data_IF_608856541504
#
_entry.id   IF_608856541504
#
_cell.length_a   1.000
_cell.length_b   1.000
_cell.length_c   1.000
_cell.angle_alpha   90.00
_cell.angle_beta   90.00
_cell.angle_gamma   90.00
#
_symmetry.space_group_name_H-M   'P 1'
#
loop_
_entity.id
_entity.type
_entity.pdbx_description
1 polymer ?
#
# COMPACT_ATOMS: atom_id res chain seq x y z
N UNK A 1 -5.63 -16.68 31.13
CA UNK A 1 -5.35 -15.75 30.38
C UNK A 1 -6.89 -16.55 29.05
N UNK A 2 -7.91 -16.57 29.61
CA UNK A 2 -9.05 -17.00 28.19
C UNK A 2 -8.57 -16.78 27.44
N UNK A 3 -8.61 -17.93 26.32
CA UNK A 3 -8.84 -17.79 24.63
C UNK A 3 -10.47 -16.42 24.61
N UNK A 4 -9.59 -15.57 23.18
CA UNK A 4 -10.68 -14.71 22.62
C UNK A 4 -11.87 -15.87 22.28
N UNK A 5 -13.05 -15.38 21.76
CA UNK A 5 -14.48 -15.50 21.51
C UNK A 5 -14.23 -15.60 20.02
N UNK A 6 -13.78 -14.23 19.06
CA UNK A 6 -13.55 -13.85 17.92
C UNK A 6 -12.02 -13.39 18.04
N UNK A 7 -11.60 -14.16 17.26
CA UNK A 7 -9.80 -13.61 17.08
C UNK A 7 -9.81 -13.40 15.31
N UNK A 8 -8.77 -12.24 14.98
CA UNK A 8 -8.17 -12.24 13.60
C UNK A 8 -7.29 -12.91 12.92
N UNK A 9 -7.42 -13.08 12.22
CA UNK A 9 -6.94 -14.24 11.62
C UNK A 9 -6.05 -13.22 9.55
N UNK A 10 -5.24 -13.37 9.37
CA UNK A 10 -4.67 -12.55 8.03
C UNK A 10 -4.25 -13.82 6.71
N UNK A 11 -5.37 -13.28 6.48
CA UNK A 11 -5.53 -14.42 5.02
C UNK A 11 -4.75 -15.71 5.12
N UNK A 12 -4.78 -16.71 4.06
CA UNK A 12 -4.45 -18.09 3.83
C UNK A 12 -3.06 -18.26 5.09
N UNK A 13 -2.91 -17.55 4.52
CA UNK A 13 -0.98 -18.24 5.73
C UNK A 13 -1.27 -17.79 7.26
N UNK A 14 -2.16 -16.97 7.96
CA UNK A 14 -2.50 -16.85 9.25
C UNK A 14 -3.45 -17.78 9.11
N UNK A 15 -4.38 -18.40 8.18
CA UNK A 15 -5.16 -19.54 9.03
C UNK A 15 -4.27 -20.91 8.62
N UNK A 16 -3.07 -20.99 7.99
CA UNK A 16 -3.01 -22.05 8.58
C UNK A 16 -2.35 -22.86 9.48
N UNK A 17 -1.54 -21.50 10.51
CA UNK A 17 -1.15 -21.30 11.84
C UNK A 17 -2.51 -21.68 13.04
N UNK A 18 -3.79 -21.31 12.62
CA UNK A 18 -5.07 -20.76 13.35
C UNK A 18 -6.04 -21.89 13.02
N UNK A 19 -5.94 -22.78 11.71
CA UNK A 19 -7.35 -23.61 11.25
C UNK A 19 -7.96 -24.31 12.50
N UNK A 20 -7.02 -24.95 13.12
CA UNK A 20 -7.34 -25.86 14.21
C UNK A 20 -8.36 -25.64 15.18
N UNK A 21 -8.24 -23.86 15.36
CA UNK A 21 -9.14 -23.17 16.39
C UNK A 21 -10.48 -22.41 15.83
N UNK A 22 -10.67 -22.81 14.64
CA UNK A 22 -11.97 -22.05 14.02
C UNK A 22 -12.71 -22.64 13.95
N UNK A 23 -14.40 -22.44 14.00
CA UNK A 23 -15.56 -22.88 14.13
C UNK A 23 -15.91 -23.15 12.67
N UNK A 24 -16.55 -24.09 11.86
CA UNK A 24 -16.86 -23.75 10.28
C UNK A 24 -18.16 -23.12 10.71
N UNK A 25 -17.90 -22.05 9.78
CA UNK A 25 -18.86 -20.94 9.85
C UNK A 25 -20.44 -21.29 8.12
N UNK A 26 -19.38 -22.43 7.52
CA UNK A 26 -20.25 -22.42 5.99
C UNK A 26 -22.11 -22.34 6.70
N UNK A 27 -22.54 -22.81 7.57
CA UNK A 27 -24.03 -23.36 7.86
C UNK A 27 -24.13 -21.91 9.11
N UNK A 28 -23.27 -20.93 8.73
CA UNK A 28 -23.94 -19.61 9.19
C UNK A 28 -24.50 -18.40 8.76
N UNK A 29 -25.50 -18.14 9.65
CA UNK A 29 -26.65 -16.87 8.67
C UNK A 29 -25.30 -15.74 8.20
N UNK A 30 -24.03 -15.28 8.94
CA UNK A 30 -23.54 -14.24 8.71
C UNK A 30 -22.64 -14.42 7.21
N UNK A 31 -22.36 -16.05 6.97
CA UNK A 31 -21.91 -16.44 5.49
C UNK A 31 -22.93 -16.56 4.64
N UNK A 32 -24.16 -16.28 4.95
CA UNK A 32 -25.24 -16.22 3.93
C UNK A 32 -25.86 -15.06 3.73
N UNK A 33 -24.98 -14.25 4.41
CA UNK A 33 -25.13 -12.34 3.78
C UNK A 33 -23.68 -12.17 2.72
N UNK A 34 -23.40 -12.89 2.85
CA UNK A 34 -21.77 -12.02 2.05
C UNK A 34 -22.58 -11.89 0.42
N UNK A 35 -22.11 -11.20 -0.32
CA UNK A 35 -22.16 -10.75 -1.37
C UNK A 35 -21.58 -11.55 -2.58
N UNK A 36 -20.22 -11.77 -2.44
CA UNK A 36 -19.64 -12.97 -3.00
C UNK A 36 -18.41 -13.61 -2.00
N UNK A 37 -18.36 -15.10 -2.49
CA UNK A 37 -17.94 -15.96 -1.62
C UNK A 37 -16.13 -15.57 -1.94
N UNK A 38 -15.47 -14.37 -2.47
CA UNK A 38 -14.01 -13.72 -2.24
C UNK A 38 -14.06 -13.02 -0.57
N UNK A 39 -15.04 -13.05 0.06
CA UNK A 39 -14.97 -12.73 1.50
C UNK A 39 -15.07 -13.61 3.01
N UNK A 40 -15.14 -15.15 2.24
CA UNK A 40 -14.95 -16.27 2.78
C UNK A 40 -13.81 -16.79 3.15
N UNK A 41 -12.90 -16.48 3.95
CA UNK A 41 -11.66 -17.57 4.30
C UNK A 41 -11.50 -19.09 4.36
N UNK A 42 -11.34 -19.82 3.56
CA UNK A 42 -11.57 -21.35 3.58
C UNK A 42 -10.28 -21.54 3.81
N UNK A 43 -10.60 -22.83 4.38
CA UNK A 43 -9.56 -24.19 5.07
C UNK A 43 -9.46 -24.92 3.52
N UNK A 44 -8.42 -25.61 3.64
CA UNK A 44 -8.57 -26.91 2.65
C UNK A 44 -9.44 -27.57 2.23
N UNK A 45 -10.32 -28.18 3.30
CA UNK A 45 -11.46 -28.89 3.12
C UNK A 45 -12.86 -28.09 2.18
N UNK A 46 -12.37 -26.99 2.28
CA UNK A 46 -13.63 -26.06 1.66
C UNK A 46 -14.76 -25.42 2.95
N UNK A 47 -14.49 -25.45 3.85
CA UNK A 47 -14.88 -25.54 5.22
C UNK A 47 -14.84 -23.66 5.72
N UNK A 48 -15.56 -22.77 5.31
CA UNK A 48 -15.53 -21.50 5.97
C UNK A 48 -15.03 -21.37 7.20
N UNK A 49 -13.85 -20.79 7.19
CA UNK A 49 -13.33 -20.59 8.68
C UNK A 49 -13.05 -18.87 8.95
N UNK A 50 -12.98 -18.13 8.16
CA UNK A 50 -13.54 -17.11 8.62
C UNK A 50 -14.07 -16.28 7.84
N UNK A 51 -14.63 -14.70 8.36
CA UNK A 51 -15.24 -14.16 7.24
C UNK A 51 -14.66 -12.49 7.30
N UNK A 52 -14.24 -11.96 5.79
CA UNK A 52 -13.67 -11.02 5.72
C UNK A 52 -14.69 -9.68 6.76
N UNK A 53 -14.27 -8.46 7.38
CA UNK A 53 -14.60 -7.63 7.73
C UNK A 53 -14.30 -6.47 7.28
N UNK A 54 -13.78 -6.45 6.31
CA UNK A 54 -13.15 -4.93 5.60
C UNK A 54 -12.41 -5.10 4.28
N UNK A 55 -12.56 -4.36 3.14
CA UNK A 55 -11.83 -4.13 2.26
C UNK A 55 -10.95 -3.11 2.09
N UNK A 56 -9.66 -3.26 1.53
CA UNK A 56 -8.89 -2.69 1.75
C UNK A 56 -8.17 -2.48 0.69
N UNK A 57 -7.61 -1.10 0.16
CA UNK A 57 -7.15 -0.37 -1.15
C UNK A 57 -5.94 -0.13 -0.55
N UNK A 58 -5.03 -0.95 -1.35
CA UNK A 58 -3.26 0.48 -1.21
C UNK A 58 -2.97 0.61 -2.66
N UNK A 59 -1.93 1.46 -2.74
CA UNK A 59 -0.96 2.19 -3.89
C UNK A 59 0.01 3.20 -3.33
N UNK A 60 -0.03 4.47 -3.79
CA UNK A 60 0.47 5.53 -3.70
C UNK A 60 -0.44 6.61 -3.46
N UNK A 61 -0.42 7.10 -2.12
CA UNK A 61 -1.45 8.25 -1.62
C UNK A 61 -0.42 9.28 -2.27
N UNK A 62 -1.16 10.50 -2.88
CA UNK A 62 -0.57 11.57 -3.43
C UNK A 62 -1.35 12.89 -2.86
N UNK A 63 -0.18 14.10 -2.63
CA UNK A 63 -0.54 15.26 -2.20
C UNK A 63 -0.80 15.49 -3.70
N UNK A 64 -2.42 15.99 -4.40
CA UNK A 64 -3.01 16.65 -5.45
C UNK A 64 -2.73 17.65 -5.66
N UNK A 65 -2.36 18.76 -4.57
CA UNK A 65 -2.53 20.13 -4.26
C UNK A 65 -1.32 20.23 -4.56
N UNK A 66 -0.19 19.37 -4.12
CA UNK A 66 1.13 19.87 -4.85
C UNK A 66 1.51 19.52 -5.91
N UNK A 67 0.91 18.45 -6.53
CA UNK A 67 1.73 17.82 -7.86
C UNK A 67 0.98 18.46 -8.63
N UNK A 68 -0.54 19.34 -8.58
CA UNK A 68 -0.65 19.77 -9.39
C UNK A 68 -0.27 21.62 -9.64
N UNK A 69 0.67 21.77 -8.79
CA UNK A 69 1.36 23.26 -8.16
C UNK A 69 2.54 23.29 -9.08
N UNK A 70 3.10 21.86 -8.89
CA UNK A 70 4.25 21.35 -9.33
C UNK A 70 3.86 21.30 -10.97
N UNK A 71 2.77 20.84 -11.41
CA UNK A 71 2.25 20.76 -13.06
C UNK A 71 2.18 21.77 -13.79
N UNK A 72 2.27 23.36 -13.19
CA UNK A 72 2.36 24.60 -13.32
C UNK A 72 4.14 25.07 -13.57
N UNK A 73 4.65 24.55 -13.65
CA UNK A 73 6.53 25.15 -13.38
C UNK A 73 6.47 24.71 -14.64
N UNK A 74 7.59 25.72 -15.24
CA UNK A 74 8.69 26.03 -16.43
C UNK A 74 9.32 24.48 -16.40
N UNK A 75 8.90 23.87 -17.42
CA UNK A 75 9.65 22.39 -17.88
C UNK A 75 9.09 21.34 -17.03
N UNK A 76 7.90 21.08 -16.15
CA UNK A 76 7.13 19.89 -15.49
C UNK A 76 7.32 18.76 -16.35
N UNK A 77 7.97 17.52 -15.90
CA UNK A 77 7.82 16.66 -16.51
C UNK A 77 6.22 16.23 -17.27
N UNK A 78 5.10 16.71 -16.50
CA UNK A 78 3.96 16.58 -16.63
C UNK A 78 2.77 17.43 -16.37
N UNK A 79 1.90 17.85 -17.22
CA UNK A 79 1.10 18.42 -16.90
C UNK A 79 -0.32 18.89 -16.20
N UNK A 80 -0.60 17.11 -16.19
CA UNK A 80 -1.62 16.62 -14.89
C UNK A 80 -1.08 15.32 -14.09
N UNK A 81 -1.57 15.34 -12.79
CA UNK A 81 -1.16 14.05 -11.97
C UNK A 81 -1.60 12.84 -12.86
N UNK A 82 -2.66 12.73 -13.38
CA UNK A 82 -3.16 11.38 -14.52
C UNK A 82 -2.17 11.50 -15.45
N UNK A 83 -1.35 11.68 -15.62
CA UNK A 83 -0.42 11.41 -16.88
C UNK A 83 0.86 11.20 -16.43
N UNK A 84 0.86 10.17 -15.07
CA UNK A 84 1.50 9.37 -14.38
C UNK A 84 0.73 8.43 -13.71
N UNK A 85 1.10 6.77 -15.19
CA UNK A 85 -0.11 5.89 -15.60
C UNK A 85 0.75 5.00 -16.32
N UNK A 86 2.33 5.12 -15.37
CA UNK A 86 3.89 3.99 -15.92
C UNK A 86 4.81 4.16 -15.17
N UNK A 87 5.44 3.00 -14.74
CA UNK A 87 6.79 3.29 -13.68
C UNK A 87 7.22 4.54 -14.31
N UNK A 88 7.78 4.81 -15.89
CA UNK A 88 8.88 5.14 -15.97
C UNK A 88 8.61 7.04 -15.94
N UNK A 89 7.53 7.31 -16.29
CA UNK A 89 6.49 8.44 -16.07
C UNK A 89 7.00 8.77 -14.48
N UNK A 90 6.35 8.07 -13.61
CA UNK A 90 6.14 8.05 -12.02
C UNK A 90 7.77 8.89 -11.49
N UNK A 91 9.01 7.84 -12.00
CA UNK A 91 10.43 8.24 -12.10
C UNK A 91 10.81 8.97 -12.05
N UNK A 92 10.53 9.48 -13.42
CA UNK A 92 11.01 10.83 -14.00
C UNK A 92 10.45 11.99 -13.10
N UNK A 93 8.96 12.11 -12.82
CA UNK A 93 8.01 13.10 -11.84
C UNK A 93 9.05 13.31 -10.27
N UNK A 94 9.30 11.71 -9.86
CA UNK A 94 9.81 11.56 -8.85
C UNK A 94 11.47 12.15 -8.58
N UNK A 95 11.83 11.87 -9.85
CA UNK A 95 13.56 12.27 -9.75
C UNK A 95 13.53 14.02 -10.26
N UNK A 96 12.87 14.59 -10.97
CA UNK A 96 12.55 16.09 -11.36
C UNK A 96 11.86 16.95 -9.97
N UNK A 97 11.17 15.79 -9.23
CA UNK A 97 10.55 16.63 -7.61
C UNK A 97 11.62 16.92 -6.98
N UNK A 98 12.81 15.44 -6.40
CA UNK A 98 13.71 15.38 -5.90
C UNK A 98 14.88 16.55 -5.94
N UNK A 99 14.98 16.70 -7.27
CA UNK A 99 16.06 17.68 -7.92
C UNK A 99 15.60 19.50 -7.70
N UNK A 100 14.67 19.43 -7.27
CA UNK A 100 14.17 20.97 -7.32
C UNK A 100 13.54 21.19 -6.18
N UNK A 101 13.44 20.43 -5.34
CA UNK A 101 12.54 20.98 -3.62
C UNK A 101 12.93 22.22 -3.49
N UNK A 102 14.03 22.46 -3.52
CA UNK A 102 14.06 24.22 -3.17
C UNK A 102 13.82 25.37 -3.94
N UNK A 103 13.48 25.04 -5.31
CA UNK A 103 12.45 25.67 -5.90
C UNK A 103 10.96 25.64 -5.61
N UNK A 104 10.73 24.54 -5.91
CA UNK A 104 9.18 24.25 -5.09
C UNK A 104 8.75 24.76 -4.02
N UNK A 105 9.81 24.68 -3.10
CA UNK A 105 9.54 25.36 -1.89
C UNK A 105 9.63 26.87 -2.45
N UNK A 106 10.35 27.14 -2.73
CA UNK A 106 10.55 28.76 -3.22
C UNK A 106 9.28 29.40 -3.58
N UNK A 107 8.71 28.43 -4.52
CA UNK A 107 7.74 29.36 -5.17
C UNK A 107 6.59 29.11 -4.97
N UNK A 108 6.09 27.88 -4.02
CA UNK A 108 4.38 27.80 -3.40
C UNK A 108 4.83 27.93 -2.06
N UNK A 109 5.54 28.15 -1.19
CA UNK A 109 6.11 28.49 0.00
C UNK A 109 5.65 26.81 1.03
N UNK A 110 5.87 25.74 0.22
CA UNK A 110 6.14 24.27 0.88
C UNK A 110 7.15 23.90 1.62
N UNK A 111 7.83 22.77 2.64
CA UNK A 111 8.65 22.54 3.39
C UNK A 111 8.97 21.25 2.57
N UNK A 112 9.29 20.90 1.47
CA UNK A 112 9.01 19.47 0.79
C UNK A 112 10.85 19.03 0.95
N UNK A 113 10.96 17.80 1.59
CA UNK A 113 11.93 17.26 1.85
C UNK A 113 12.32 16.19 0.98
N UNK A 114 11.79 15.88 0.51
CA UNK A 114 11.71 14.53 -0.67
C UNK A 114 10.23 14.47 -1.73
N UNK A 115 10.77 13.67 -2.37
CA UNK A 115 9.51 13.48 -3.38
C UNK A 115 8.42 12.36 -2.87
N UNK A 116 9.14 10.89 -1.91
CA UNK A 116 8.48 9.67 -1.06
C UNK A 116 8.63 10.59 -0.13
N UNK A 117 7.79 10.35 1.07
CA UNK A 117 8.10 9.96 2.63
C UNK A 117 8.91 8.84 2.89
N UNK A 118 10.05 9.03 3.62
CA UNK A 118 10.97 7.36 4.24
C UNK A 118 10.53 6.37 4.29
N UNK A 119 8.99 5.59 3.79
CA UNK A 119 8.84 4.88 4.07
C UNK A 119 8.73 3.53 5.18
N UNK A 120 9.28 4.23 6.30
CA UNK A 120 9.16 3.47 7.07
C UNK A 120 9.75 1.96 7.42
N UNK A 121 11.27 1.60 7.11
CA UNK A 121 11.77 0.51 7.12
C UNK A 121 12.22 -0.13 8.45
N UNK A 122 11.69 0.66 9.39
CA UNK A 122 12.06 -0.41 10.38
C UNK A 122 11.32 -1.58 10.70
N UNK A 123 12.16 -2.57 11.84
CA UNK A 123 11.72 -3.69 11.81
C UNK A 123 9.46 -3.61 12.15
N UNK A 124 8.93 -3.25 12.74
CA UNK A 124 7.47 -2.60 12.93
C UNK A 124 7.22 -2.73 11.22
N UNK A 125 7.53 -1.41 10.63
CA UNK A 125 6.91 -0.84 9.73
C UNK A 125 7.12 -1.20 7.79
N UNK A 126 8.33 -1.96 7.75
CA UNK A 126 8.92 -2.20 6.60
C UNK A 126 7.87 -3.69 5.72
N UNK A 127 6.90 -3.65 6.71
CA UNK A 127 6.21 -4.67 5.61
C UNK A 127 5.89 -4.10 4.23
N UNK A 128 5.28 -2.51 4.41
CA UNK A 128 4.89 -1.80 3.07
C UNK A 128 5.83 -2.34 1.92
N UNK A 129 7.46 -2.41 2.07
CA UNK A 129 7.87 -3.17 1.06
C UNK A 129 8.39 -4.45 0.64
N UNK A 130 8.07 -5.20 2.26
CA UNK A 130 8.22 -6.60 2.21
C UNK A 130 7.15 -7.17 1.04
N UNK A 131 5.95 -6.73 1.79
CA UNK A 131 4.68 -7.53 1.06
C UNK A 131 3.84 -6.81 -0.07
N UNK A 132 3.91 -5.29 0.19
CA UNK A 132 3.15 -4.37 -0.91
C UNK A 132 3.86 -4.55 -2.30
N UNK A 133 5.03 -4.24 -2.04
CA UNK A 133 5.54 -4.00 -3.37
C UNK A 133 5.85 -5.20 -3.99
N UNK A 134 6.71 -6.22 -3.21
CA UNK A 134 6.36 -7.57 -3.68
C UNK A 134 5.10 -8.06 -4.45
N UNK A 135 4.17 -7.95 -3.99
CA UNK A 135 3.06 -8.91 -4.33
C UNK A 135 2.54 -7.89 -5.96
N UNK A 136 2.78 -7.13 -6.70
CA UNK A 136 3.05 -6.65 -7.90
C UNK A 136 3.90 -7.50 -8.97
N UNK A 137 5.38 -7.75 -8.71
CA UNK A 137 6.17 -8.57 -9.17
C UNK A 137 5.62 -10.26 -9.10
N UNK A 138 5.02 -10.86 -8.37
CA UNK A 138 4.27 -11.78 -8.15
C UNK A 138 3.46 -12.06 -8.89
N UNK A 139 2.45 -11.02 -8.72
CA UNK A 139 0.92 -10.84 -9.53
C UNK A 139 1.39 -11.28 -10.98
N UNK A 140 2.35 -10.48 -11.48
CA UNK A 140 2.48 -10.45 -12.90
C UNK A 140 3.36 -11.64 -13.04
N UNK A 141 4.17 -12.57 -12.28
CA UNK A 141 4.23 -13.22 -12.81
C UNK A 141 3.15 -14.74 -12.96
N UNK A 142 2.28 -14.45 -11.48
CA UNK A 142 1.32 -15.57 -11.75
C UNK A 142 0.04 -15.26 -13.13
N UNK A 143 0.20 -13.83 -13.35
CA UNK A 143 -0.94 -13.64 -14.57
C UNK A 143 0.18 -14.16 -15.97
N UNK A 144 1.02 -13.82 -16.01
CA UNK A 144 1.66 -14.33 -17.39
C UNK A 144 1.84 -15.58 -17.01
N UNK A 145 1.76 -17.09 -16.47
CA UNK A 145 1.52 -18.67 -16.05
C UNK A 145 0.30 -19.03 -16.34
N UNK A 146 -0.54 -17.93 -15.99
CA UNK A 146 -2.12 -18.19 -15.80
C UNK A 146 -2.32 -19.11 -14.67
N UNK A 147 -1.69 -18.89 -13.14
CA UNK A 147 -2.12 -19.72 -12.24
C UNK A 147 -2.11 -18.93 -11.05
N UNK A 148 -3.14 -19.55 -10.14
CA UNK A 148 -2.89 -18.41 -8.93
C UNK A 148 -2.31 -18.84 -7.45
N UNK A 149 -1.32 -19.76 -7.58
CA UNK A 149 -0.84 -20.23 -6.65
C UNK A 149 0.76 -20.95 -7.06
N UNK A 150 1.61 -21.26 -6.06
CA UNK A 150 3.00 -21.94 -6.77
C UNK A 150 3.47 -22.45 -5.30
N UNK A 151 4.48 -23.46 -5.32
CA UNK A 151 5.15 -23.59 -4.11
C UNK A 151 6.66 -22.50 -4.06
N UNK A 152 6.82 -22.38 -5.28
CA UNK A 152 7.98 -21.31 -5.28
C UNK A 152 7.90 -20.24 -6.84
N UNK A 153 7.91 -19.31 -6.43
CA UNK A 153 8.32 -18.13 -7.19
C UNK A 153 9.36 -18.26 -7.81
N UNK A 154 9.61 -17.66 -9.55
CA UNK A 154 10.86 -17.74 -10.46
C UNK A 154 11.51 -16.20 -10.66
N UNK A 155 10.88 -15.47 -9.65
CA UNK A 155 11.59 -13.89 -9.58
C UNK A 155 11.96 -13.40 -11.02
N UNK A 156 10.59 -13.54 -11.92
CA UNK A 156 10.80 -12.97 -13.08
C UNK A 156 10.70 -11.75 -13.21
N UNK A 157 10.06 -11.49 -12.57
CA UNK A 157 9.84 -9.43 -12.11
C UNK A 157 10.85 -8.85 -11.03
N UNK A 158 12.28 -9.54 -10.62
CA UNK A 158 12.84 -8.90 -9.45
C UNK A 158 13.73 -7.78 -9.90
N UNK A 159 13.98 -7.63 -10.99
CA UNK A 159 14.61 -6.27 -11.22
C UNK A 159 13.81 -5.17 -11.69
N UNK A 160 12.32 -5.69 -11.63
CA UNK A 160 11.06 -4.50 -11.52
C UNK A 160 10.81 -3.95 -10.28
N UNK A 161 10.99 -4.80 -9.19
CA UNK A 161 10.72 -5.19 -7.92
C UNK A 161 11.66 -4.15 -6.86
N UNK A 162 13.48 -4.30 -7.98
CA UNK A 162 14.40 -3.94 -7.59
C UNK A 162 14.55 -2.16 -7.93
N UNK A 163 14.06 -2.08 -8.77
CA UNK A 163 13.88 -0.43 -9.41
C UNK A 163 12.63 0.12 -8.77
N UNK A 164 11.78 -0.37 -8.61
CA UNK A 164 10.82 0.61 -7.54
C UNK A 164 11.30 0.81 -5.97
N UNK A 165 12.03 -0.10 -5.22
CA UNK A 165 12.46 0.35 -4.41
C UNK A 165 13.89 1.13 -4.34
N UNK A 166 14.56 0.84 -5.27
CA UNK A 166 15.53 2.21 -6.15
C UNK A 166 14.93 3.44 -5.88
N UNK A 167 13.77 3.45 -6.35
CA UNK A 167 13.22 5.19 -6.52
C UNK A 167 12.59 5.56 -5.19
N UNK A 168 12.36 4.66 -4.03
CA UNK A 168 11.56 5.04 -3.04
C UNK A 168 12.49 5.13 -2.02
N UNK A 169 14.18 4.10 -2.23
CA UNK A 169 15.17 4.77 -1.03
C UNK A 169 15.77 5.97 -2.20
N UNK A 170 15.99 6.20 -3.25
CA UNK A 170 16.70 7.35 -3.41
C UNK A 170 16.04 8.92 -3.14
N UNK A 171 14.78 8.47 -3.76
CA UNK A 171 13.96 10.17 -3.60
C UNK A 171 13.25 10.41 -2.07
N UNK A 172 14.16 10.08 -1.10
CA UNK A 172 12.48 10.24 0.55
C UNK A 172 13.42 10.95 0.70
N UNK A 173 12.60 11.57 2.01
CA UNK A 173 12.95 13.13 2.71
C UNK A 173 13.99 12.58 3.71
N UNK A 174 14.34 11.56 3.70
CA UNK A 174 15.68 11.00 4.36
C UNK A 174 16.59 10.64 3.37
N UNK A 175 18.30 10.55 4.06
CA UNK A 175 19.37 9.83 3.47
C UNK A 175 18.59 8.18 3.34
N UNK A 176 19.07 7.67 2.12
CA UNK A 176 19.22 6.21 2.56
C UNK A 176 19.71 5.20 3.56
N UNK A 177 20.85 5.41 4.07
CA UNK A 177 21.15 4.92 5.38
C UNK A 177 20.63 5.21 6.77
N UNK A 178 19.53 6.36 7.00
CA UNK A 178 18.15 6.29 7.92
C UNK A 178 16.99 5.84 7.78
N UNK A 179 16.89 5.33 6.33
CA UNK A 179 15.80 4.56 6.50
C UNK A 179 15.31 3.16 7.41
N UNK A 180 16.66 2.63 7.93
CA UNK A 180 16.17 1.39 8.31
C UNK A 180 15.96 1.91 10.10
N UNK A 181 15.75 3.09 10.27
CA UNK A 181 15.50 3.89 11.44
C UNK A 181 14.14 4.27 11.58
N UNK A 182 13.79 4.58 10.37
CA UNK A 182 12.25 5.23 9.95
C UNK A 182 11.07 4.58 10.11
N UNK A 183 10.20 5.30 11.35
CA UNK A 183 9.24 4.22 11.42
C UNK A 183 8.08 4.65 10.43
N UNK A 184 6.65 3.97 10.25
CA UNK A 184 5.55 4.05 9.34
C UNK A 184 5.30 5.76 10.01
N UNK A 185 5.06 5.67 11.66
CA UNK A 185 4.37 6.80 12.10
C UNK A 185 5.07 8.22 11.78
N UNK A 186 6.34 8.41 11.63
CA UNK A 186 6.86 9.15 11.02
C UNK A 186 7.03 8.94 9.64
N UNK A 187 6.74 8.41 8.68
CA UNK A 187 6.30 8.20 7.49
C UNK A 187 5.05 8.91 7.27
N UNK A 188 4.26 8.56 8.15
CA UNK A 188 2.65 9.34 8.41
C UNK A 188 2.77 11.04 8.68
N UNK A 189 3.68 11.24 9.39
CA UNK A 189 3.72 12.51 9.65
C UNK A 189 4.63 13.30 8.75
N UNK A 190 5.31 12.41 8.04
CA UNK A 190 6.41 13.68 6.69
C UNK A 190 5.38 13.86 5.72
N UNK A 191 4.36 13.11 4.96
CA UNK A 191 3.23 13.43 4.39
C UNK A 191 2.18 14.06 5.36
N UNK A 192 1.68 13.95 6.65
CA UNK A 192 0.56 14.81 6.99
C UNK A 192 0.93 16.38 6.84
N UNK A 193 2.35 16.87 7.20
CA UNK A 193 3.30 17.30 7.10
C UNK A 193 3.50 18.73 5.99
N UNK A 194 3.18 17.80 4.72
CA UNK A 194 3.37 18.00 3.40
C UNK A 194 5.24 18.30 2.97
N UNK A 195 5.67 17.20 3.66
CA UNK A 195 6.96 17.38 3.65
C UNK A 195 7.40 16.73 2.30
N UNK A 196 6.65 15.25 1.89
CA UNK A 196 6.78 15.00 0.67
C UNK A 196 5.35 14.94 -0.09
N UNK A 197 5.32 14.48 -1.53
CA UNK A 197 3.72 14.48 -2.59
C UNK A 197 3.86 12.82 -2.36
N UNK A 198 4.62 12.29 -2.22
CA UNK A 198 4.37 11.04 -2.49
C UNK A 198 4.11 10.06 -0.92
N UNK A 199 3.25 8.97 -0.80
CA UNK A 199 3.49 8.03 0.52
C UNK A 199 3.03 6.87 0.16
N UNK A 200 3.77 5.93 -0.65
CA UNK A 200 2.93 4.20 -0.46
C UNK A 200 2.51 3.54 0.55
N UNK A 201 1.12 3.77 0.62
CA UNK A 201 0.56 3.12 1.21
C UNK A 201 -1.35 2.92 1.40
N UNK A 202 -2.61 2.65 1.98
CA UNK A 202 -3.10 2.17 1.95
C UNK A 202 -4.33 3.01 2.79
N UNK A 203 -5.75 2.61 2.23
CA UNK A 203 -7.09 3.82 2.80
C UNK A 203 -6.86 3.61 4.28
N UNK A 204 -6.56 2.51 5.32
CA UNK A 204 -6.22 2.47 6.28
C UNK A 204 -5.67 4.28 6.92
N UNK A 205 -4.78 5.06 6.18
CA UNK A 205 -3.84 5.87 6.42
C UNK A 205 -4.88 6.76 6.77
N UNK A 206 -6.72 7.11 5.50
CA UNK A 206 -7.27 8.38 5.47
C UNK A 206 -7.55 8.77 7.18
N UNK A 207 -8.07 8.44 7.97
CA UNK A 207 -8.27 8.73 9.28
C UNK A 207 -7.39 9.16 10.08
N UNK A 208 -6.28 9.02 10.20
CA UNK A 208 -5.09 9.55 10.73
C UNK A 208 -4.46 10.38 9.91
N UNK A 209 -4.95 10.55 8.88
CA UNK A 209 -4.48 11.81 8.04
C UNK A 209 -5.22 12.77 8.01
N UNK A 210 -6.41 12.55 8.24
CA UNK A 210 -7.77 13.54 8.46
C UNK A 210 -8.48 14.06 9.78
N UNK A 211 -7.40 13.39 10.94
CA UNK A 211 -7.85 13.76 12.35
C UNK A 211 -7.01 14.70 12.46
N UNK A 212 -8.09 15.48 12.84
CA UNK A 212 -7.66 17.41 13.38
C UNK A 212 -6.89 17.15 14.81
N UNK A 213 -6.68 16.18 15.18
CA UNK A 213 -6.03 15.90 16.61
C UNK A 213 -4.34 16.05 16.41
N UNK A 214 -4.18 15.54 15.03
CA UNK A 214 -2.74 15.19 14.41
C UNK A 214 -1.94 16.54 13.99
N UNK A 215 -2.76 17.32 13.99
CA UNK A 215 -2.40 18.61 13.72
C UNK A 215 -1.78 18.82 12.27
N UNK A 216 -2.49 17.59 11.36
CA UNK A 216 -1.32 17.98 10.17
C UNK A 216 -1.70 19.01 9.32
N UNK A 217 -1.11 19.45 8.26
CA UNK A 217 -1.22 20.15 6.89
C UNK A 217 -2.53 19.78 6.14
N UNK A 218 -2.25 18.60 5.46
CA UNK A 218 -2.92 18.03 4.84
C UNK A 218 -4.42 17.76 4.61
N UNK A 219 -5.56 17.99 3.78
CA UNK A 219 -6.66 17.78 4.19
C UNK A 219 -7.48 16.60 3.34
N UNK A 220 -8.35 16.31 3.59
CA UNK A 220 -9.25 15.13 2.59
C UNK A 220 -8.59 15.52 1.33
N UNK A 221 -9.27 16.76 0.60
CA UNK A 221 -9.73 17.40 -0.65
C UNK A 221 -8.14 17.27 -1.26
N UNK A 222 -6.81 17.39 -0.64
CA UNK A 222 -5.44 17.43 -0.91
C UNK A 222 -4.95 15.99 -0.93
N UNK A 223 -5.67 15.10 -0.92
CA UNK A 223 -5.46 13.73 -1.35
C UNK A 223 -6.37 12.63 -2.55
N UNK A 224 -5.18 11.82 -3.14
CA UNK A 224 -5.85 10.78 -3.86
C UNK A 224 -4.88 9.66 -3.79
N UNK A 225 -4.97 8.43 -4.66
CA UNK A 225 -4.49 7.46 -4.77
C UNK A 225 -4.25 7.27 -6.23
N UNK A 226 -3.09 6.55 -6.66
CA UNK A 226 -2.80 5.70 -7.79
C UNK A 226 -1.98 4.58 -7.75
N UNK A 227 -1.83 3.70 -8.58
CA UNK A 227 -1.20 2.68 -8.54
C UNK A 227 0.43 2.50 -8.32
N UNK A 228 0.61 0.97 -7.78
CA UNK A 228 2.10 1.16 -7.93
C UNK A 228 2.20 0.84 -9.37
N UNK A 229 3.38 1.19 -9.74
CA UNK A 229 3.84 0.96 -11.02
C UNK A 229 5.12 0.06 -11.00
N UNK A 230 5.62 -0.95 -11.50
CA UNK A 230 6.81 -1.53 -11.74
C UNK A 230 7.68 -1.60 -12.84
N UNK A 231 6.88 -1.23 -13.98
CA UNK A 231 7.64 -0.78 -15.43
C UNK A 231 7.54 -1.91 -15.96
N UNK A 232 6.00 -2.56 -16.38
CA UNK A 232 6.28 -3.83 -17.33
C UNK A 232 4.67 -3.30 -18.19
N UNK A 233 4.90 -4.12 -19.29
CA UNK A 233 3.83 -3.65 -20.03
C UNK A 233 2.34 -4.02 -19.68
N UNK A 234 1.81 -2.64 -20.22
CA UNK A 234 0.04 -2.84 -20.17
C UNK A 234 0.15 -2.01 -18.57
N UNK A 235 0.95 -1.56 -17.90
CA UNK A 235 0.63 -0.96 -16.39
C UNK A 235 -0.01 0.52 -16.56
N UNK A 236 0.24 0.45 -17.96
CA UNK A 236 -1.04 1.99 -18.00
C UNK A 236 -2.87 1.53 -17.77
N UNK A 237 -2.95 0.67 -17.80
CA UNK A 237 -4.36 -0.37 -17.15
C UNK A 237 -5.07 -0.61 -15.91
N UNK A 238 -3.83 -0.41 -15.28
CA UNK A 238 -3.45 -1.21 -13.93
C UNK A 238 -4.46 0.08 -13.48
N UNK A 239 -4.93 -0.53 -11.86
CA UNK A 239 -5.71 -1.16 -10.83
C UNK A 239 -5.45 -0.44 -9.48
N UNK A 240 -5.70 -0.28 -8.68
CA UNK A 240 -5.03 0.18 -7.36
C UNK A 240 -5.38 -1.23 -6.77
N UNK A 241 -4.29 -2.21 -5.88
CA UNK A 241 -4.28 -3.60 -5.22
C UNK A 241 -5.52 -3.28 -3.57
N UNK A 242 -6.43 -3.74 -4.14
CA UNK A 242 -7.46 -4.01 -3.31
C UNK A 242 -7.73 -5.50 -3.30
N UNK A 243 -8.68 -6.07 -2.33
CA UNK A 243 -8.63 -6.87 -1.30
C UNK A 243 -9.22 -7.23 0.07
N UNK A 244 -9.57 -8.70 0.64
CA UNK A 244 -9.79 -8.98 2.17
C UNK A 244 -8.31 -9.59 2.67
N UNK A 245 -7.19 -9.10 3.26
CA UNK A 245 -6.56 -9.48 4.09
C UNK A 245 -7.47 -10.41 5.41
N UNK A 246 -8.18 -8.96 6.14
CA UNK A 246 -8.67 -9.58 7.20
C UNK A 246 -9.64 -9.92 7.51
N UNK A 247 -9.89 -11.27 8.43
CA UNK A 247 -10.95 -12.00 8.79
C UNK A 247 -11.14 -12.19 10.39
N UNK A 248 -12.40 -12.12 10.38
CA UNK A 248 -12.68 -12.31 11.90
C UNK A 248 -13.09 -13.87 11.55
N UNK A 249 -12.18 -14.92 12.82
CA UNK A 249 -12.85 -16.27 12.82
C UNK A 249 -13.25 -16.33 14.18
N UNK A 250 -13.97 -17.10 14.54
CA UNK A 250 -14.65 -17.63 15.78
C UNK A 250 -14.03 -18.91 16.34
N UNK A 251 -12.86 -18.62 17.13
CA UNK A 251 -12.64 -20.14 18.50
C UNK A 251 -13.88 -21.00 18.42
N UNK A 252 -13.48 -22.21 18.00
CA UNK A 252 -14.39 -23.84 18.45
C UNK A 252 -14.39 -24.07 19.24
N UNK A 253 -13.64 -23.72 20.79
CA UNK A 253 -13.31 -23.80 21.90
C UNK A 253 -14.50 -22.92 22.90
N UNK A 254 -14.60 -22.15 22.74
CA UNK A 254 -15.40 -21.24 23.16
C UNK A 254 -16.94 -21.06 23.36
N UNK A 255 -17.26 -20.99 25.18
CA UNK A 255 -18.32 -21.86 25.59
C UNK A 255 -19.83 -20.47 25.30
#
# INVERSE_FOLDING_TARGET
AEAPTLFQVNGPVGLANWKDYCLDLSNSEIYSHLTSDDYALKNDAGEVSGIAYVIETYGIIYNKTILNDYCTMDNAVISSPEDINNFETLKAVADDIQARLDEINDQFGYDLKGAFTSAGMDGSSDWRFKTHLANLPIYYEYKDKGIDSTDAIEGTYLDNYKQIWDLYITDSTCEPGLLSSKTGDEAESEFGMEEAVFYQNGTWEYSNLTNEDNGYLVTAEDMSMMPIYIGVDGEENQGLCTGSENYWCVNNQAS
#
